data_IF_084684365819
#
_entry.id   IF_084684365819
#
_cell.length_a   1.000
_cell.length_b   1.000
_cell.length_c   1.000
_cell.angle_alpha   90.00
_cell.angle_beta   90.00
_cell.angle_gamma   90.00
#
_symmetry.space_group_name_H-M   'P 1'
#
loop_
_entity.id
_entity.type
_entity.pdbx_description
1 polymer ?
#
# COMPACT_ATOMS: atom_id res chain seq x y z
N UNK A 1 40.98 -5.72 -14.99
CA UNK A 1 40.37 -5.86 -13.45
C UNK A 1 39.21 -6.23 -14.20
N UNK A 2 38.48 -7.41 -13.98
CA UNK A 2 37.05 -8.32 -13.54
C UNK A 2 36.14 -6.95 -13.05
N UNK A 3 34.99 -6.86 -13.93
CA UNK A 3 33.98 -5.89 -13.48
C UNK A 3 32.93 -6.64 -12.76
N UNK A 4 32.96 -6.32 -11.19
CA UNK A 4 32.40 -7.61 -10.17
C UNK A 4 30.97 -7.02 -10.44
N UNK A 5 29.59 -7.28 -11.07
CA UNK A 5 28.28 -7.01 -11.01
C UNK A 5 27.75 -7.46 -9.38
N UNK A 6 26.86 -6.34 -8.97
CA UNK A 6 26.14 -5.93 -7.75
C UNK A 6 24.95 -5.55 -8.08
N UNK A 7 24.06 -6.28 -8.21
CA UNK A 7 22.36 -6.06 -8.31
C UNK A 7 22.15 -4.71 -7.14
N UNK A 8 21.16 -4.02 -7.74
CA UNK A 8 20.30 -3.81 -6.95
C UNK A 8 19.48 -4.57 -5.87
N UNK A 9 18.35 -5.58 -6.38
CA UNK A 9 17.93 -6.51 -6.03
C UNK A 9 17.79 -7.81 -6.31
N UNK A 10 18.03 -9.20 -5.87
CA UNK A 10 18.85 -10.23 -5.97
C UNK A 10 17.19 -11.20 -6.00
N UNK A 11 15.82 -11.32 -6.84
CA UNK A 11 14.75 -12.20 -6.80
C UNK A 11 15.25 -13.52 -7.01
N UNK A 12 16.06 -13.63 -8.30
CA UNK A 12 15.95 -15.08 -8.63
C UNK A 12 16.49 -15.97 -7.50
N UNK A 13 17.89 -15.48 -6.56
CA UNK A 13 18.50 -15.98 -5.78
C UNK A 13 17.14 -16.16 -4.26
N UNK A 14 16.71 -15.31 -4.41
CA UNK A 14 15.15 -15.53 -3.10
C UNK A 14 13.76 -16.99 -3.73
N UNK A 15 14.07 -16.50 -5.18
CA UNK A 15 12.92 -17.73 -5.65
C UNK A 15 13.05 -18.82 -5.44
N UNK A 16 14.95 -19.40 -5.98
CA UNK A 16 15.15 -20.25 -5.90
C UNK A 16 15.37 -21.05 -4.41
N UNK A 17 15.16 -20.14 -3.34
CA UNK A 17 15.00 -20.72 -2.19
C UNK A 17 13.71 -21.50 -1.82
N UNK A 18 12.63 -21.20 -2.47
CA UNK A 18 11.36 -21.33 -2.24
C UNK A 18 10.27 -21.99 -3.47
N UNK A 19 11.61 -22.14 -4.37
CA UNK A 19 10.74 -22.77 -6.22
C UNK A 19 10.00 -24.09 -6.09
N UNK A 20 10.01 -25.07 -5.01
CA UNK A 20 9.41 -26.23 -4.87
C UNK A 20 7.87 -25.79 -4.73
N UNK A 21 7.70 -25.15 -3.71
CA UNK A 21 6.80 -24.45 -3.30
C UNK A 21 5.87 -23.63 -3.64
N UNK A 22 6.93 -22.58 -4.39
CA UNK A 22 5.56 -21.92 -5.54
C UNK A 22 5.41 -23.13 -6.87
N UNK A 23 6.03 -23.93 -7.32
CA UNK A 23 5.71 -24.44 -8.03
C UNK A 23 4.43 -25.36 -7.59
N UNK A 24 4.27 -25.82 -6.86
CA UNK A 24 3.36 -26.97 -6.20
C UNK A 24 2.09 -26.19 -5.94
N UNK A 25 1.74 -24.74 -5.50
CA UNK A 25 0.99 -23.91 -5.61
C UNK A 25 0.49 -23.52 -6.62
N UNK A 26 1.68 -22.92 -7.17
CA UNK A 26 0.81 -22.79 -8.80
C UNK A 26 -0.07 -24.27 -9.38
N UNK A 27 1.14 -25.02 -9.55
CA UNK A 27 -0.26 -26.39 -10.07
C UNK A 27 -1.25 -26.63 -10.05
N UNK A 28 -1.41 -26.80 -8.00
CA UNK A 28 -2.83 -26.66 -7.17
C UNK A 28 -3.89 -25.73 -7.50
N UNK A 29 -3.37 -24.15 -8.02
CA UNK A 29 -4.16 -23.44 -9.02
C UNK A 29 -4.68 -23.84 -9.91
N UNK A 30 -3.91 -24.26 -10.90
CA UNK A 30 -4.57 -24.66 -12.34
C UNK A 30 -5.14 -26.01 -12.55
N UNK A 31 -4.97 -26.66 -11.36
CA UNK A 31 -5.67 -28.41 -11.34
C UNK A 31 -6.97 -28.16 -10.61
N UNK A 32 -7.13 -27.15 -9.83
CA UNK A 32 -8.48 -26.81 -9.77
C UNK A 32 -9.85 -25.81 -10.17
N UNK A 33 -9.09 -24.68 -11.09
CA UNK A 33 -10.00 -24.03 -12.02
C UNK A 33 -10.06 -22.59 -11.37
N UNK A 34 -9.74 -22.82 -9.99
CA UNK A 34 -10.45 -21.79 -9.16
C UNK A 34 -9.52 -20.37 -9.24
N UNK A 35 -9.35 -19.28 -10.45
CA UNK A 35 -8.78 -18.55 -10.42
C UNK A 35 -9.06 -17.00 -10.00
N UNK A 36 -10.39 -16.98 -9.69
CA UNK A 36 -11.21 -16.02 -9.17
C UNK A 36 -11.63 -15.76 -7.76
N UNK A 37 -11.28 -14.84 -7.20
CA UNK A 37 -11.93 -14.99 -5.42
C UNK A 37 -12.06 -16.51 -5.14
N UNK A 38 -10.98 -17.55 -4.96
CA UNK A 38 -10.83 -18.83 -4.75
C UNK A 38 -11.08 -18.57 -2.74
N UNK A 39 -10.78 -19.94 -2.71
CA UNK A 39 -10.84 -20.51 -1.07
C UNK A 39 -9.18 -19.80 -0.54
N UNK A 40 -8.41 -19.99 -1.80
CA UNK A 40 -7.14 -19.69 -1.46
C UNK A 40 -6.46 -17.99 -0.96
N UNK A 41 -7.39 -17.03 -1.88
CA UNK A 41 -7.91 -16.08 -1.85
C UNK A 41 -8.27 -15.53 -0.14
N UNK A 42 -9.20 -16.41 0.42
CA UNK A 42 -10.08 -16.01 1.65
C UNK A 42 -9.03 -16.22 2.57
N UNK A 43 -7.98 -17.28 1.91
CA UNK A 43 -7.19 -17.70 3.36
C UNK A 43 -6.04 -17.04 3.68
N UNK A 44 -5.55 -16.91 2.60
CA UNK A 44 -4.54 -15.34 2.53
C UNK A 44 -5.10 -14.05 3.12
N UNK A 45 -6.26 -13.68 3.29
CA UNK A 45 -7.30 -12.38 3.82
C UNK A 45 -6.89 -12.97 5.04
N UNK A 46 -7.22 -13.95 5.66
CA UNK A 46 -7.53 -14.77 7.24
C UNK A 46 -5.80 -14.40 7.74
N UNK A 47 -4.99 -14.99 7.19
CA UNK A 47 -3.49 -14.83 7.37
C UNK A 47 -3.11 -13.74 7.36
N UNK A 48 -3.47 -13.16 6.74
CA UNK A 48 -2.72 -11.24 6.99
C UNK A 48 -3.45 -10.38 7.49
N UNK A 49 -4.55 -10.72 7.98
CA UNK A 49 -5.31 -10.07 8.80
C UNK A 49 -4.71 -10.33 10.44
N UNK A 50 -4.61 -11.52 10.54
CA UNK A 50 -3.72 -11.94 11.54
C UNK A 50 -2.05 -11.90 12.30
N UNK A 51 -1.72 -11.63 10.35
CA UNK A 51 0.11 -10.92 10.97
C UNK A 51 -0.26 -9.48 11.25
N UNK A 52 -1.21 -8.34 10.52
CA UNK A 52 -1.31 -7.35 10.57
C UNK A 52 -2.01 -6.78 12.10
N UNK A 53 -2.63 -7.95 12.71
CA UNK A 53 -2.71 -7.95 14.34
C UNK A 53 -3.91 -6.73 13.52
N UNK A 54 -5.06 -7.38 12.47
CA UNK A 54 -6.29 -6.85 11.98
C UNK A 54 -7.50 -7.41 12.58
N UNK A 55 -8.62 -6.90 12.21
CA UNK A 55 -9.80 -7.45 12.30
C UNK A 55 -10.24 -7.94 11.21
N UNK A 56 -9.55 -7.67 9.72
CA UNK A 56 -10.47 -7.70 8.36
C UNK A 56 -9.34 -7.73 7.75
N UNK A 57 -9.23 -8.07 6.56
CA UNK A 57 -8.44 -7.70 5.38
C UNK A 57 -9.03 -8.44 3.97
N UNK A 58 -9.25 -7.30 3.04
CA UNK A 58 -9.68 -7.68 1.84
C UNK A 58 -8.39 -7.57 0.59
N UNK A 59 -8.79 -8.51 -0.02
CA UNK A 59 -7.40 -8.92 -1.50
C UNK A 59 -8.18 -7.66 -2.37
N UNK A 60 -7.30 -6.78 -3.03
CA UNK A 60 -7.27 -5.76 -4.42
C UNK A 60 -6.39 -5.97 -4.96
N UNK A 61 -6.43 -5.49 -6.27
CA UNK A 61 -5.52 -6.05 -7.59
C UNK A 61 -3.91 -5.39 -7.09
N UNK A 62 -4.07 -4.21 -6.28
CA UNK A 62 -2.41 -2.95 -6.04
C UNK A 62 -2.83 -2.41 -4.95
N UNK A 63 -1.99 -1.73 -4.42
CA UNK A 63 -1.95 -0.95 -3.49
C UNK A 63 -2.56 0.29 -3.67
N UNK A 64 -2.54 1.28 -4.84
CA UNK A 64 -3.53 2.14 -5.47
C UNK A 64 -4.40 2.24 -5.45
N UNK A 65 -5.35 0.68 -5.72
CA UNK A 65 -6.84 0.14 -5.47
C UNK A 65 -7.20 0.47 -4.31
N UNK A 66 -6.27 -0.57 -3.33
CA UNK A 66 -6.76 -0.44 -1.87
C UNK A 66 -7.12 1.45 -1.63
N UNK A 67 -5.77 2.14 -1.42
CA UNK A 67 -6.46 3.86 -1.14
C UNK A 67 -7.43 4.07 -1.62
N UNK A 68 -7.52 4.43 -3.22
CA UNK A 68 -8.75 4.11 -3.37
C UNK A 68 -10.01 3.67 -2.93
N UNK A 69 -9.70 2.82 -2.88
CA UNK A 69 -10.91 1.76 -2.58
C UNK A 69 -11.89 2.16 -0.64
N UNK A 70 -10.39 2.34 -0.31
CA UNK A 70 -10.68 3.01 1.45
C UNK A 70 -11.19 4.46 1.67
N UNK A 71 -10.46 5.49 0.74
CA UNK A 71 -11.32 6.79 0.13
C UNK A 71 -12.44 6.94 -0.09
N UNK A 72 -12.98 5.57 -0.75
CA UNK A 72 -14.57 5.30 -1.46
C UNK A 72 -15.25 4.88 -0.07
N UNK A 73 -14.93 4.13 0.70
CA UNK A 73 -15.60 3.96 1.19
C UNK A 73 -15.99 5.03 2.54
N UNK A 74 -14.88 6.01 2.79
CA UNK A 74 -15.38 7.50 3.69
C UNK A 74 -15.87 8.57 2.55
N UNK A 75 -16.62 8.06 1.69
CA UNK A 75 -17.11 9.08 0.88
C UNK A 75 -16.27 10.04 0.45
N UNK A 76 -15.63 10.19 0.21
CA UNK A 76 -14.05 11.14 -0.45
C UNK A 76 -15.00 11.45 -1.88
N UNK A 77 -14.51 12.77 -2.22
CA UNK A 77 -14.78 13.08 -3.44
C UNK A 77 -14.04 14.79 -3.90
N UNK A 78 -15.24 14.97 -5.04
CA UNK A 78 -14.95 16.52 -4.92
C UNK A 78 -15.40 17.45 -4.07
N UNK A 79 -14.38 18.55 -3.96
CA UNK A 79 -14.56 19.76 -2.99
C UNK A 79 -13.89 18.81 -1.00
N UNK A 80 -13.64 17.72 -1.27
CA UNK A 80 -12.51 17.44 -0.27
C UNK A 80 -11.46 17.53 0.29
N UNK A 81 -10.45 17.48 1.42
CA UNK A 81 -9.40 17.62 1.09
C UNK A 81 -8.65 16.56 1.58
N UNK A 82 -7.39 15.44 1.31
CA UNK A 82 -6.99 14.38 1.82
C UNK A 82 -5.47 15.08 2.37
N UNK A 83 -4.98 14.81 3.33
CA UNK A 83 -3.24 15.57 3.72
C UNK A 83 -2.85 14.01 3.68
N UNK A 84 -1.72 13.98 2.73
CA UNK A 84 -0.78 13.44 2.77
C UNK A 84 0.77 14.06 2.62
N UNK A 85 1.69 13.36 2.24
CA UNK A 85 3.26 13.51 2.43
C UNK A 85 3.86 13.86 0.65
N UNK A 86 4.24 15.39 0.23
CA UNK A 86 4.77 15.52 -0.88
C UNK A 86 5.81 14.48 -1.21
N UNK A 87 6.43 13.57 -0.25
CA UNK A 87 7.89 12.94 -0.76
C UNK A 87 7.11 11.42 -0.80
N UNK A 88 6.24 11.11 -1.30
CA UNK A 88 5.66 9.71 -1.43
C UNK A 88 5.87 9.31 -2.94
N UNK A 89 5.61 8.16 -3.25
CA UNK A 89 5.26 7.65 -4.29
C UNK A 89 3.71 8.03 -4.77
N UNK A 90 3.67 8.58 -6.77
CA UNK A 90 2.82 9.28 -7.11
C UNK A 90 1.22 8.32 -6.67
N UNK A 91 1.55 7.04 -6.78
CA UNK A 91 0.16 6.58 -6.11
C UNK A 91 -0.67 7.46 -4.90
N UNK A 92 -0.23 7.83 -3.68
CA UNK A 92 -0.47 8.07 -2.52
C UNK A 92 -1.37 9.52 -2.66
N UNK A 93 -1.19 10.45 -4.23
CA UNK A 93 -1.91 11.53 -4.38
C UNK A 93 -2.34 11.05 -5.40
N UNK A 94 -1.84 10.12 -6.11
CA UNK A 94 -2.81 9.66 -7.31
C UNK A 94 -4.25 9.33 -6.86
N UNK A 95 -4.58 8.39 -5.94
CA UNK A 95 -5.26 7.31 -5.20
C UNK A 95 -6.56 8.86 -4.97
N UNK A 96 -5.64 10.00 -4.18
CA UNK A 96 -6.59 11.17 -3.57
C UNK A 96 -7.09 11.79 -5.45
N UNK A 97 -6.47 11.96 -5.90
CA UNK A 97 -6.62 12.55 -6.85
C UNK A 97 -8.22 12.19 -8.47
N UNK A 98 -7.77 10.82 -8.29
CA UNK A 98 -9.12 10.38 -8.82
C UNK A 98 -9.97 10.50 -8.73
N UNK A 99 -10.43 10.61 -7.88
CA UNK A 99 -11.62 10.76 -6.75
C UNK A 99 -11.75 12.14 -7.09
N UNK A 100 -11.54 12.74 -7.46
CA UNK A 100 -11.68 14.65 -7.58
C UNK A 100 -11.33 15.65 -6.35
N UNK A 101 -11.18 14.63 -5.10
CA UNK A 101 -10.35 15.54 -4.24
C UNK A 101 -8.90 16.06 -3.86
N UNK A 102 -9.00 17.15 -3.34
CA UNK A 102 -7.65 17.75 -3.13
C UNK A 102 -6.27 17.06 -2.34
N UNK A 103 -5.43 17.05 -2.98
CA UNK A 103 -4.41 16.37 -2.50
C UNK A 103 -4.30 17.83 -0.98
N UNK A 104 -3.61 17.72 -0.23
CA UNK A 104 -2.98 18.45 1.04
C UNK A 104 -1.52 18.40 1.26
N UNK A 105 -0.64 18.96 0.97
CA UNK A 105 0.69 18.41 1.60
C UNK A 105 1.19 18.93 2.65
N UNK A 106 1.57 17.95 3.31
CA UNK A 106 2.42 18.26 5.07
C UNK A 106 3.65 17.81 4.87
N UNK A 107 4.59 18.72 5.07
CA UNK A 107 6.08 18.48 4.67
C UNK A 107 6.48 17.13 5.98
N UNK A 108 8.10 16.61 5.36
CA UNK A 108 8.35 15.82 6.32
C UNK A 108 9.63 15.84 7.34
N UNK A 109 9.71 14.85 7.90
CA UNK A 109 10.55 14.87 8.56
C UNK A 109 12.08 14.35 8.18
N UNK A 110 13.16 14.44 9.03
CA UNK A 110 14.31 13.88 8.51
C UNK A 110 14.62 12.28 8.16
N UNK A 111 13.40 11.53 9.27
CA UNK A 111 13.03 9.85 8.54
C UNK A 111 12.39 9.77 7.26
N UNK A 112 12.07 10.76 6.36
CA UNK A 112 10.91 11.24 5.30
C UNK A 112 9.66 10.58 5.11
N UNK A 113 9.40 11.13 6.98
CA UNK A 113 7.68 10.76 6.73
C UNK A 113 7.02 12.07 7.10
N UNK A 114 5.96 11.82 6.94
CA UNK A 114 5.46 13.30 7.40
C UNK A 114 5.32 13.85 8.67
N UNK A 115 5.42 15.20 8.95
CA UNK A 115 5.72 15.96 10.12
C UNK A 115 4.37 16.10 10.93
N UNK A 116 4.34 15.43 11.82
CA UNK A 116 2.83 15.62 12.87
C UNK A 116 3.02 17.10 13.64
N UNK A 117 4.14 17.45 13.99
CA UNK A 117 4.30 19.22 14.08
C UNK A 117 3.95 20.27 13.25
N UNK A 118 3.53 19.83 11.86
CA UNK A 118 2.68 20.36 11.22
C UNK A 118 1.62 19.88 10.37
N UNK A 119 0.95 19.15 10.87
CA UNK A 119 -0.16 18.24 10.14
C UNK A 119 -1.60 19.13 10.91
N UNK A 120 -1.44 19.88 11.98
CA UNK A 120 -2.95 20.61 12.79
C UNK A 120 -2.98 21.50 12.07
N UNK A 121 -2.29 22.33 11.64
CA UNK A 121 -2.38 24.09 10.48
C UNK A 121 -2.79 23.57 8.71
N UNK A 122 -2.31 22.28 8.64
CA UNK A 122 -2.95 21.39 7.21
C UNK A 122 -4.58 21.50 7.26
N UNK A 123 -5.08 21.20 8.39
CA UNK A 123 -6.46 20.62 8.65
C UNK A 123 -7.47 22.03 8.06
N UNK A 124 -8.51 21.97 7.55
CA UNK A 124 -9.63 22.86 7.37
C UNK A 124 -10.98 22.08 7.54
N UNK A 125 -11.93 22.96 7.65
CA UNK A 125 -13.20 22.07 7.35
C UNK A 125 -13.52 21.27 5.83
N UNK A 126 -13.01 21.04 5.33
CA UNK A 126 -12.91 20.01 4.01
C UNK A 126 -12.07 18.89 4.18
N UNK A 127 -11.16 18.53 5.15
CA UNK A 127 -9.98 17.64 5.60
C UNK A 127 -11.11 16.26 5.86
N UNK A 128 -11.09 15.56 5.37
CA UNK A 128 -11.53 14.16 5.24
C UNK A 128 -10.88 13.17 5.80
N UNK A 129 -9.31 13.27 5.35
CA UNK A 129 -8.88 11.90 5.84
C UNK A 129 -7.19 12.51 5.47
N UNK A 130 -6.51 11.70 6.27
CA UNK A 130 -5.17 11.47 6.60
C UNK A 130 -4.27 10.82 5.93
N UNK A 131 -3.75 10.57 5.44
CA UNK A 131 -2.62 9.71 5.06
C UNK A 131 -1.51 9.55 4.92
N UNK A 132 -1.30 9.11 6.15
CA UNK A 132 0.60 9.01 6.43
C UNK A 132 1.01 7.82 5.74
N UNK A 133 2.03 8.22 5.13
CA UNK A 133 3.35 7.37 4.09
C UNK A 133 4.27 6.48 5.24
N UNK A 134 4.37 5.33 5.24
CA UNK A 134 5.26 4.32 5.68
C UNK A 134 6.52 4.78 4.99
N UNK A 135 6.86 5.27 4.08
CA UNK A 135 8.08 5.53 3.31
C UNK A 135 9.58 4.62 3.72
N UNK A 136 9.67 3.78 2.31
CA UNK A 136 11.15 3.24 2.98
C UNK A 136 10.94 1.78 3.57
N UNK A 137 10.12 1.31 4.05
CA UNK A 137 9.70 0.57 5.21
C UNK A 137 9.31 0.93 6.57
N UNK A 138 9.96 1.57 7.01
CA UNK A 138 9.93 2.81 8.14
C UNK A 138 8.34 3.45 8.65
N UNK A 139 7.88 3.24 9.25
CA UNK A 139 6.97 3.76 10.07
C UNK A 139 6.53 5.34 10.23
N UNK A 140 5.41 5.97 9.57
CA UNK A 140 5.25 7.66 10.03
C UNK A 140 5.04 7.69 12.15
N UNK A 141 5.17 8.32 12.11
CA UNK A 141 5.03 9.03 13.74
C UNK A 141 3.16 9.21 13.69
N UNK A 142 2.59 8.11 14.36
CA UNK A 142 1.18 8.28 14.33
C UNK A 142 0.73 8.51 15.65
#
# INVERSE_FOLDING_TARGET
MEKILVPYATFPQQVAKIKNELMSAVESVLKSGQYVLSEKGTQFEKEFSEYCEAKFSIGVANGTDALHLVLRCLDVGPGDEVITAPNSFIASAGAIGVLGAKPVFVDICPDLNLDPAQLEKAITPKTKAIIPVHLTGRPAKM
#
